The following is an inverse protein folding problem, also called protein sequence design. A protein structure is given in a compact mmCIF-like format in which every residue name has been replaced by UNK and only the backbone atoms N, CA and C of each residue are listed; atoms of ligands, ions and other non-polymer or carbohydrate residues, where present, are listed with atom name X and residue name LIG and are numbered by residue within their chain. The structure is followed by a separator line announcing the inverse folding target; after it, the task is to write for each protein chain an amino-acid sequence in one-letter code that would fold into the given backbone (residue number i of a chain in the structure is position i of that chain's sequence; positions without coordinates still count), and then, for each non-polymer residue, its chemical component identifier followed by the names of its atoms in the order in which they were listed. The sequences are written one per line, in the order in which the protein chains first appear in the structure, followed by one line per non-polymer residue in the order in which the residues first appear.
data_IF_741388770583
#
_entry.id   IF_741388770583
#
_cell.length_a   1.000
_cell.length_b   1.000
_cell.length_c   1.000
_cell.angle_alpha   90.00
_cell.angle_beta   90.00
_cell.angle_gamma   90.00
#
_symmetry.space_group_name_H-M   'P 1'
#
loop_
_entity.id
_entity.type
_entity.pdbx_description
1 polymer ?
#
# COMPACT_ATOMS: atom_id res chain seq x y z
N UNK A 1 11.07 31.56 -12.19
CA UNK A 1 10.54 31.50 -10.11
C UNK A 1 9.01 31.86 -9.88
N UNK A 2 8.55 32.29 -10.76
CA UNK A 2 7.01 31.72 -10.56
C UNK A 2 6.35 30.56 -11.08
N UNK A 3 6.98 30.14 -11.59
CA UNK A 3 6.36 28.76 -12.73
C UNK A 3 7.11 27.75 -11.88
N UNK A 4 8.12 27.72 -11.33
CA UNK A 4 8.77 26.79 -10.39
C UNK A 4 8.10 26.50 -9.09
N UNK A 5 7.89 27.82 -8.34
CA UNK A 5 7.01 27.76 -7.05
C UNK A 5 5.69 27.34 -7.38
N UNK A 6 4.97 27.84 -8.37
CA UNK A 6 3.61 27.05 -8.97
C UNK A 6 3.62 25.18 -8.70
N UNK A 7 4.65 24.92 -9.31
CA UNK A 7 4.99 23.51 -9.44
C UNK A 7 5.44 22.97 -8.49
N UNK A 8 6.19 23.37 -7.42
CA UNK A 8 5.95 23.27 -5.96
C UNK A 8 4.81 23.08 -5.37
N UNK A 9 4.01 24.23 -5.48
CA UNK A 9 2.76 24.00 -4.62
C UNK A 9 1.63 22.58 -5.53
N UNK A 10 1.69 22.86 -6.74
CA UNK A 10 0.88 21.74 -6.69
C UNK A 10 1.53 20.12 -6.59
N UNK A 11 2.46 20.07 -6.50
CA UNK A 11 3.19 18.70 -5.78
C UNK A 11 2.98 18.91 -4.40
N UNK A 12 3.17 19.77 -3.36
CA UNK A 12 3.03 20.06 -1.85
C UNK A 12 1.21 19.87 -1.98
N UNK A 13 -0.09 20.26 -2.50
CA UNK A 13 -1.29 19.72 -2.72
C UNK A 13 -1.07 18.37 -2.94
N UNK A 14 -0.29 17.42 -3.29
CA UNK A 14 -0.48 15.87 -3.51
C UNK A 14 0.10 15.05 -2.45
N UNK A 15 0.39 15.82 -1.38
CA UNK A 15 0.79 14.67 -0.13
C UNK A 15 -0.79 14.17 0.59
N UNK A 16 -0.81 12.92 -0.19
CA UNK A 16 -1.91 12.44 0.41
C UNK A 16 -2.17 12.32 1.58
N UNK A 17 -3.15 13.20 2.43
CA UNK A 17 -3.27 13.09 3.83
C UNK A 17 -3.49 11.71 3.99
N UNK A 18 -3.41 11.72 5.72
CA UNK A 18 -3.11 10.12 6.11
C UNK A 18 -4.63 9.50 6.27
N UNK A 19 -5.68 10.37 5.88
CA UNK A 19 -6.70 9.58 5.85
C UNK A 19 -7.04 8.88 4.54
N UNK A 20 -6.42 9.13 3.50
CA UNK A 20 -6.84 8.26 1.93
C UNK A 20 -5.81 7.65 2.18
N UNK A 21 -5.01 7.39 2.58
CA UNK A 21 -3.83 6.13 2.60
C UNK A 21 -4.42 5.20 3.99
N UNK A 22 -4.99 5.71 4.94
CA UNK A 22 -5.24 3.94 5.59
C UNK A 22 -6.69 3.80 4.84
N UNK A 23 -7.96 4.78 3.95
CA UNK A 23 -8.82 4.08 2.92
C UNK A 23 -7.97 2.65 2.11
N UNK A 24 -6.87 3.44 1.15
CA UNK A 24 -6.06 2.00 0.35
C UNK A 24 -5.57 1.02 1.25
N UNK A 25 -5.19 1.17 2.48
CA UNK A 25 -5.07 0.17 3.45
C UNK A 25 -6.17 -0.50 3.54
N UNK A 26 -7.11 -0.30 4.16
CA UNK A 26 -8.60 -0.81 4.67
C UNK A 26 -9.11 -1.18 3.24
N UNK A 27 -8.96 -1.23 1.88
CA UNK A 27 -9.51 -1.87 0.85
C UNK A 27 -8.33 -2.48 0.63
N UNK A 28 -6.90 -2.65 0.49
CA UNK A 28 -5.85 -4.18 0.29
C UNK A 28 -5.68 -4.68 1.53
N UNK A 29 -6.05 -4.61 2.52
CA UNK A 29 -6.03 -5.74 3.78
C UNK A 29 -7.00 -6.86 3.17
N UNK A 30 -8.17 -6.17 3.03
CA UNK A 30 -9.61 -6.99 3.11
C UNK A 30 -9.11 -8.00 1.57
N UNK A 31 -8.63 -7.23 0.39
CA UNK A 31 -8.60 -8.11 -0.77
C UNK A 31 -7.43 -9.12 -0.70
N UNK A 32 -6.74 -8.90 -0.30
CA UNK A 32 -5.16 -9.71 0.07
C UNK A 32 -5.82 -10.72 1.31
N UNK A 33 -6.30 -11.29 2.03
CA UNK A 33 -7.16 -12.00 2.94
C UNK A 33 -8.31 -12.54 1.70
N UNK A 34 -9.02 -12.20 1.53
CA UNK A 34 -10.07 -12.76 -0.25
C UNK A 34 -9.52 -13.55 -0.66
N UNK A 35 -7.83 -13.31 -1.29
CA UNK A 35 -7.24 -13.84 -2.29
C UNK A 35 -6.47 -14.95 -1.79
N UNK A 36 -6.08 -14.87 -0.73
CA UNK A 36 -5.49 -16.10 0.17
C UNK A 36 -5.99 -16.99 0.18
N UNK A 37 -6.97 -16.54 0.76
CA UNK A 37 -8.62 -17.40 1.34
C UNK A 37 -8.87 -18.39 0.17
N UNK A 38 -9.38 -17.46 -1.23
CA UNK A 38 -9.22 -18.33 -2.48
C UNK A 38 -8.54 -19.28 -2.98
N UNK A 39 -7.51 -18.59 -2.85
CA UNK A 39 -6.18 -20.03 -3.49
C UNK A 39 -6.21 -20.95 -2.07
N UNK A 40 -6.20 -20.94 -0.98
CA UNK A 40 -6.13 -21.81 -0.57
C UNK A 40 -7.99 -22.68 -0.59
N UNK A 41 -8.82 -22.72 -0.58
CA UNK A 41 -9.62 -23.32 -1.45
C UNK A 41 -9.86 -23.69 -2.86
N UNK A 42 -9.12 -22.96 -3.54
CA UNK A 42 -9.04 -23.32 -5.12
C UNK A 42 -7.88 -24.11 -5.44
N UNK A 43 -7.16 -23.77 -5.12
CA UNK A 43 -5.50 -23.50 -5.55
C UNK A 43 -5.08 -24.73 -4.36
N UNK A 44 -5.43 -25.61 -3.13
CA UNK A 44 -5.16 -26.39 -2.50
C UNK A 44 -3.65 -25.46 -1.48
N UNK A 45 -3.95 -24.26 -1.52
CA UNK A 45 -2.51 -23.90 -1.01
C UNK A 45 -2.52 -23.84 0.72
N UNK A 46 -1.35 -23.91 1.36
CA UNK A 46 -1.47 -24.04 2.78
C UNK A 46 -1.97 -22.71 3.24
N UNK A 47 -3.39 -22.38 4.21
CA UNK A 47 -2.88 -21.38 5.16
C UNK A 47 -1.92 -21.05 5.91
N UNK A 48 -1.21 -19.91 5.74
CA UNK A 48 -0.08 -19.67 6.43
C UNK A 48 -0.51 -17.98 6.34
N UNK A 49 -0.33 -17.31 7.81
CA UNK A 49 0.02 -15.92 7.75
C UNK A 49 0.96 -15.03 7.53
N UNK A 50 2.32 -15.95 7.13
CA UNK A 50 3.26 -15.27 7.31
C UNK A 50 3.53 -14.87 5.68
N UNK A 51 2.96 -15.67 4.56
CA UNK A 51 2.70 -15.78 3.67
C UNK A 51 1.86 -14.74 3.19
N UNK A 52 0.63 -14.59 3.97
CA UNK A 52 -0.53 -13.47 3.44
C UNK A 52 0.21 -12.08 4.01
N UNK A 53 0.86 -11.80 5.26
CA UNK A 53 1.57 -10.55 5.49
C UNK A 53 3.06 -10.26 4.32
N UNK A 54 3.29 -10.81 3.86
CA UNK A 54 4.70 -10.94 2.91
C UNK A 54 3.75 -10.12 1.65
N UNK A 55 2.49 -10.95 1.18
CA UNK A 55 2.04 -10.17 -0.21
C UNK A 55 1.21 -9.16 0.37
N UNK A 56 0.64 -8.67 1.23
CA UNK A 56 0.66 -7.45 1.35
C UNK A 56 1.13 -6.35 1.94
N UNK A 57 2.86 -7.05 2.29
CA UNK A 57 3.67 -5.77 2.19
C UNK A 57 4.18 -5.71 0.64
N UNK A 58 4.74 -6.60 0.05
CA UNK A 58 5.11 -6.98 -1.88
C UNK A 58 3.78 -5.77 -2.84
N UNK A 59 2.23 -6.06 -2.03
CA UNK A 59 1.53 -5.23 -3.18
C UNK A 59 1.17 -3.67 -2.52
N UNK A 60 1.14 -3.13 -1.23
CA UNK A 60 1.33 -2.00 -0.91
C UNK A 60 2.53 -1.20 -0.99
N UNK A 61 3.90 -2.35 -1.37
CA UNK A 61 5.00 -1.48 -2.22
C UNK A 61 5.07 -1.20 -3.76
N UNK A 62 4.10 -1.84 -4.21
CA UNK A 62 4.21 -2.05 -5.54
C UNK A 62 3.12 -0.48 -5.75
N UNK A 63 1.90 -0.33 -4.89
CA UNK A 63 1.21 0.64 -5.06
C UNK A 63 2.14 1.86 -4.55
N UNK A 64 3.21 2.25 -3.44
CA UNK A 64 4.12 3.06 -3.59
C UNK A 64 4.86 3.01 -4.78
N UNK A 65 5.16 2.26 -5.30
CA UNK A 65 6.18 2.35 -6.78
C UNK A 65 4.90 3.02 -7.80
N UNK A 66 3.43 2.62 -7.73
CA UNK A 66 2.85 2.83 -8.94
C UNK A 66 2.03 4.56 -8.60
N UNK A 67 2.86 5.69 -7.82
CA UNK A 67 2.67 6.67 -7.33
C UNK A 67 1.34 6.93 -6.12
N UNK A 68 1.27 6.15 -5.70
CA UNK A 68 0.65 6.13 -4.06
C UNK A 68 1.10 6.33 -2.73
N UNK A 69 2.20 7.98 -3.03
CA UNK A 69 3.24 7.65 -1.95
C UNK A 69 2.93 7.92 0.07
N UNK A 70 1.72 8.10 0.10
CA UNK A 70 1.01 8.45 1.13
C UNK A 70 0.88 7.21 2.04
N UNK A 71 0.60 6.02 1.37
CA UNK A 71 1.04 4.75 1.85
C UNK A 71 2.28 4.47 2.87
N UNK A 72 3.41 4.45 2.41
CA UNK A 72 4.27 4.63 3.46
C UNK A 72 3.98 5.91 5.20
N UNK A 73 3.24 6.57 4.59
CA UNK A 73 3.19 6.97 5.75
C UNK A 73 2.24 6.05 6.83
N UNK A 74 1.44 5.43 6.75
CA UNK A 74 0.83 4.27 7.36
C UNK A 74 1.30 3.21 7.34
N UNK A 75 2.09 2.52 6.41
CA UNK A 75 2.73 0.99 6.28
C UNK A 75 3.37 1.35 7.82
N UNK A 76 3.45 -0.03 8.67
CA UNK A 76 4.52 -0.47 9.34
C UNK A 76 5.99 -0.26 9.03
N UNK A 77 6.57 0.71 9.89
CA UNK A 77 8.08 1.24 9.40
C UNK A 77 9.29 -0.07 9.51
N UNK A 78 8.66 -1.26 10.34
CA UNK A 78 9.03 -2.16 9.87
C UNK A 78 9.53 -3.01 8.06
N UNK A 79 8.42 -2.39 7.77
CA UNK A 79 8.72 -3.38 6.18
C UNK A 79 9.31 -2.19 5.88
N UNK A 80 10.09 -1.38 5.85
CA UNK A 80 10.86 -0.37 4.94
C UNK A 80 12.37 -0.65 5.31
N UNK A 81 12.52 -1.47 5.79
CA UNK A 81 13.81 -2.22 6.17
C UNK A 81 14.88 -3.00 4.96
N UNK A 82 14.22 -2.81 3.45
CA UNK A 82 14.90 -3.29 2.54
C UNK A 82 14.11 -2.53 1.21
#
# INVERSE_FOLDING_TARGET
ALAHGLVEACQAEHAAEPHEALKSVALLVPWMVWKHRNSCVFDSATPSMNTLLDRIKDEACSWVAAGAPGLRLVLPQTWDVH
#
